data_IF_361252213900
#
_entry.id   IF_361252213900
#
_cell.length_a   1.000
_cell.length_b   1.000
_cell.length_c   1.000
_cell.angle_alpha   90.00
_cell.angle_beta   90.00
_cell.angle_gamma   90.00
#
_symmetry.space_group_name_H-M   'P 1'
#
loop_
_entity.id
_entity.type
_entity.pdbx_description
1 polymer ?
#
# COMPACT_ATOMS: atom_id res chain seq x y z
N UNK A 1 16.00 -6.07 4.99
CA UNK A 1 16.02 -5.09 3.90
C UNK A 1 15.32 -3.83 3.78
N UNK A 2 15.68 -2.75 3.57
CA UNK A 2 14.78 -1.97 2.72
C UNK A 2 14.60 -1.09 2.01
N UNK A 3 13.81 -1.32 1.18
CA UNK A 3 13.73 -0.90 -0.36
C UNK A 3 12.52 -0.33 -0.51
N UNK A 4 13.16 1.74 -1.30
CA UNK A 4 11.91 2.91 -1.65
C UNK A 4 11.89 2.62 -2.78
N UNK A 5 10.63 2.91 -2.90
CA UNK A 5 10.43 3.06 -4.84
C UNK A 5 9.11 4.00 -4.41
N UNK A 6 8.56 4.27 -5.71
CA UNK A 6 7.29 5.23 -5.99
C UNK A 6 6.09 4.03 -6.40
N UNK A 7 5.28 4.04 -5.95
CA UNK A 7 3.48 3.32 -6.34
C UNK A 7 3.27 3.77 -6.85
N UNK A 8 2.84 3.64 -8.29
CA UNK A 8 2.23 4.23 -9.36
C UNK A 8 0.69 3.37 -9.25
N UNK A 9 -0.45 4.64 -8.67
CA UNK A 9 -1.88 4.25 -8.43
C UNK A 9 -2.75 5.22 -9.17
N UNK A 10 -3.48 4.30 -10.45
CA UNK A 10 -4.72 4.66 -11.03
C UNK A 10 -5.60 5.05 -9.79
N UNK A 11 -5.98 6.43 -9.69
CA UNK A 11 -7.37 6.89 -8.82
C UNK A 11 -7.93 8.08 -9.02
N UNK A 12 -9.42 7.46 -9.67
CA UNK A 12 -10.51 8.72 -10.15
C UNK A 12 -9.86 9.47 -11.70
N UNK A 13 -9.22 8.24 -12.20
CA UNK A 13 -8.90 8.79 -13.52
C UNK A 13 -7.19 9.33 -13.87
N UNK A 14 -7.27 10.02 -12.49
CA UNK A 14 -5.76 10.17 -12.43
C UNK A 14 -4.24 9.03 -11.92
N UNK A 15 -3.22 9.78 -12.91
CA UNK A 15 -1.87 8.71 -12.04
C UNK A 15 -1.46 9.39 -11.04
N UNK A 16 -1.13 8.83 -9.74
CA UNK A 16 -0.74 9.34 -8.49
C UNK A 16 0.75 8.51 -8.58
N UNK A 17 1.73 9.25 -8.11
CA UNK A 17 3.12 8.56 -7.18
C UNK A 17 2.73 8.66 -5.68
N UNK A 18 3.16 7.26 -5.22
CA UNK A 18 2.85 7.77 -3.24
C UNK A 18 4.55 7.13 -3.56
N UNK A 19 5.22 7.73 -2.37
CA UNK A 19 6.60 7.16 -2.19
C UNK A 19 6.44 5.99 -0.83
N UNK A 20 6.55 4.49 -1.11
CA UNK A 20 6.69 3.58 -0.83
C UNK A 20 7.90 3.07 -0.22
N UNK A 21 8.10 1.93 0.64
CA UNK A 21 8.93 1.45 1.28
C UNK A 21 8.33 -0.49 1.76
N UNK A 22 9.51 -1.41 1.00
CA UNK A 22 9.28 -2.47 1.62
C UNK A 22 10.09 -2.93 2.44
N UNK A 23 9.17 -3.45 3.16
CA UNK A 23 10.63 -3.94 4.26
C UNK A 23 10.27 -5.22 5.00
N UNK A 24 11.48 -5.81 5.53
CA UNK A 24 11.40 -7.06 6.22
C UNK A 24 10.25 -7.22 7.54
N UNK A 25 9.27 -7.87 7.43
CA UNK A 25 8.52 -8.08 8.62
C UNK A 25 8.34 -9.17 9.19
N UNK A 26 8.59 -9.88 10.50
CA UNK A 26 8.99 -11.24 10.81
C UNK A 26 8.85 -12.11 9.84
N UNK A 27 8.56 -13.29 9.44
CA UNK A 27 9.09 -14.00 8.27
C UNK A 27 8.72 -13.38 6.96
N UNK A 28 7.83 -12.29 6.95
CA UNK A 28 7.53 -11.60 5.70
C UNK A 28 8.12 -10.47 4.99
N UNK A 29 7.25 -9.86 4.69
CA UNK A 29 7.46 -8.57 4.45
C UNK A 29 6.52 -7.73 4.64
N UNK A 30 6.07 -6.26 4.60
CA UNK A 30 5.09 -4.90 4.33
C UNK A 30 5.56 -3.75 3.53
N UNK A 31 4.45 -3.47 3.11
CA UNK A 31 4.59 -2.04 2.29
C UNK A 31 4.11 -0.71 3.14
N UNK A 32 4.83 -0.26 3.39
CA UNK A 32 4.50 1.05 4.07
C UNK A 32 4.04 2.14 2.72
N UNK A 33 3.22 2.78 3.02
CA UNK A 33 2.78 3.58 1.83
C UNK A 33 2.48 5.05 2.44
N UNK A 34 2.89 5.65 1.88
CA UNK A 34 3.36 7.09 2.23
C UNK A 34 2.08 8.45 1.43
N UNK A 35 0.94 8.65 2.41
CA UNK A 35 0.02 9.52 2.12
C UNK A 35 -0.02 11.05 2.92
N UNK A 36 -0.47 12.08 2.00
CA UNK A 36 -0.38 13.17 2.48
C UNK A 36 -0.87 13.59 3.97
N UNK A 37 -1.86 12.35 4.53
CA UNK A 37 -2.95 12.33 5.72
C UNK A 37 -2.58 11.14 6.38
N UNK A 38 -1.58 9.85 6.22
CA UNK A 38 -1.15 9.13 7.01
C UNK A 38 -0.37 8.03 6.00
N UNK A 39 0.11 7.29 6.70
CA UNK A 39 0.79 6.04 5.99
C UNK A 39 0.06 4.60 5.97
N UNK A 40 -0.32 4.15 4.99
CA UNK A 40 -0.91 2.76 4.81
C UNK A 40 0.12 1.65 5.36
N UNK A 41 0.04 0.35 5.59
CA UNK A 41 0.62 -0.42 6.17
C UNK A 41 0.17 -1.51 5.33
N UNK A 42 0.45 -2.15 3.80
CA UNK A 42 0.17 -3.04 3.42
C UNK A 42 1.06 -4.70 3.46
N UNK A 43 -0.09 -6.00 3.91
CA UNK A 43 0.71 -6.98 4.70
C UNK A 43 -0.14 -8.19 3.43
N UNK A 44 0.99 -9.27 3.22
CA UNK A 44 0.55 -10.38 2.27
C UNK A 44 -0.28 -10.71 3.04
N UNK A 45 -1.50 -11.24 2.87
CA UNK A 45 -2.80 -11.92 3.10
C UNK A 45 -2.82 -13.50 2.85
N UNK A 46 -4.28 -14.07 3.24
CA UNK A 46 -3.59 -15.57 2.52
C UNK A 46 -4.35 -15.98 1.18
N UNK A 47 -5.15 -14.65 0.60
CA UNK A 47 -5.29 -15.17 -0.79
C UNK A 47 -4.38 -14.79 -1.75
N UNK A 48 -3.00 -14.16 -2.04
CA UNK A 48 -2.23 -13.88 -2.71
C UNK A 48 -2.69 -12.39 -3.04
N UNK A 49 -3.65 -11.89 -1.91
CA UNK A 49 -4.08 -10.49 -1.78
C UNK A 49 -3.16 -9.57 -0.94
N UNK A 50 -2.57 -8.02 -0.72
CA UNK A 50 -2.51 -7.97 0.47
C UNK A 50 -3.60 -6.97 1.32
N UNK A 51 -3.15 -7.22 2.52
CA UNK A 51 -4.43 -6.29 3.32
C UNK A 51 -4.08 -5.16 3.80
N UNK A 52 -4.89 -4.21 3.25
CA UNK A 52 -4.34 -2.45 4.35
C UNK A 52 -4.84 -2.50 5.50
N UNK A 53 -3.94 -2.28 6.29
CA UNK A 53 -3.78 -1.20 7.93
C UNK A 53 -3.66 -0.01 7.76
N UNK A 54 -5.22 0.92 7.92
CA UNK A 54 -4.76 2.39 8.36
C UNK A 54 -4.82 2.43 10.03
N UNK A 55 -3.70 2.93 10.32
CA UNK A 55 -3.52 3.13 11.76
C UNK A 55 -3.99 4.12 12.35
N UNK A 56 -4.32 5.55 11.68
CA UNK A 56 -4.74 6.25 12.12
C UNK A 56 -6.27 6.49 11.55
N UNK A 57 -7.53 6.88 12.64
CA UNK A 57 -8.46 6.80 12.73
C UNK A 57 -9.25 8.15 11.83
N UNK A 58 -8.56 9.17 12.32
CA UNK A 58 -9.12 10.38 12.19
C UNK A 58 -8.98 11.34 11.48
N UNK A 59 -7.97 10.59 10.46
CA UNK A 59 -7.92 11.21 9.00
C UNK A 59 -7.77 10.28 7.91
N UNK A 60 -8.87 9.12 7.53
CA UNK A 60 -9.09 7.98 7.05
C UNK A 60 -9.06 7.89 5.50
N UNK A 61 -7.93 7.15 4.56
CA UNK A 61 -8.51 8.11 3.12
C UNK A 61 -9.24 7.56 2.54
N UNK A 62 -9.95 7.97 1.58
CA UNK A 62 -10.72 7.35 0.74
C UNK A 62 -10.73 5.84 0.41
N UNK A 63 -11.95 5.14 0.98
CA UNK A 63 -11.66 3.80 0.52
C UNK A 63 -11.54 3.54 -0.82
N UNK A 64 -11.76 4.06 -1.93
CA UNK A 64 -11.60 4.11 -3.20
C UNK A 64 -10.28 3.72 -3.15
N UNK A 65 -9.44 5.00 -2.84
CA UNK A 65 -7.93 5.53 -2.67
C UNK A 65 -7.25 3.89 -2.44
N UNK A 66 -7.71 3.41 -0.78
CA UNK A 66 -7.12 2.18 -0.49
C UNK A 66 -7.41 1.04 -1.27
N UNK A 67 -8.23 0.73 -1.60
CA UNK A 67 -8.68 -0.03 -2.79
C UNK A 67 -7.56 -0.06 -3.95
N UNK A 68 -7.17 0.73 -4.74
CA UNK A 68 -6.56 0.91 -5.69
C UNK A 68 -5.11 1.07 -5.33
N UNK A 69 -5.05 1.37 -4.30
CA UNK A 69 -3.46 1.02 -3.93
C UNK A 69 -3.33 -0.88 -3.33
N UNK A 70 -4.18 -1.35 -2.74
CA UNK A 70 -4.23 -2.85 -2.61
C UNK A 70 -3.87 -3.74 -3.76
N UNK A 71 -4.84 -3.15 -4.65
CA UNK A 71 -4.27 -3.88 -6.22
C UNK A 71 -3.60 -3.19 -6.94
N UNK A 72 -3.15 -2.23 -6.97
CA UNK A 72 -1.43 -2.50 -7.73
C UNK A 72 -0.81 -2.61 -6.88
N UNK A 73 -0.53 -2.99 -5.59
CA UNK A 73 0.18 -3.47 -4.99
C UNK A 73 0.92 -5.58 -5.24
N UNK A 74 -0.72 -5.57 -4.77
CA UNK A 74 -1.00 -7.03 -5.54
C UNK A 74 -0.48 -7.29 -6.70
N UNK A 75 -0.93 -6.59 -7.82
CA UNK A 75 -0.29 -6.60 -9.27
C UNK A 75 1.16 -6.74 -9.44
N UNK A 76 1.98 -5.94 -8.72
CA UNK A 76 3.06 -5.69 -8.49
C UNK A 76 4.22 -7.20 -8.03
N UNK A 77 3.53 -7.59 -6.95
CA UNK A 77 4.84 -8.00 -5.86
C UNK A 77 4.00 -9.34 -5.15
N UNK A 78 3.31 -9.71 -6.04
CA UNK A 78 2.35 -11.45 -6.41
C UNK A 78 2.07 -11.24 -7.17
N UNK A 79 2.64 -11.98 -8.21
CA UNK A 79 2.79 -13.05 -9.45
C UNK A 79 3.51 -14.17 -9.59
#
# INVERSE_FOLDING_TARGET
>A
MKETFELPVIYKNEALLFPAELQSYGYSHRIMVTLPSQTIILEPGDEQYYRAIVPERENMPDTELIKAIVETATALFTS
#
